data_IF_828457273198
#
_entry.id   IF_828457273198
#
_cell.length_a   1.000
_cell.length_b   1.000
_cell.length_c   1.000
_cell.angle_alpha   90.00
_cell.angle_beta   90.00
_cell.angle_gamma   90.00
#
_symmetry.space_group_name_H-M   'P 1'
#
loop_
_entity.id
_entity.type
_entity.pdbx_description
1 polymer ?
#
# COMPACT_ATOMS: atom_id res chain seq x y z
N UNK A 1 -18.95 -49.55 -32.54
CA UNK A 1 -18.14 -49.52 -31.03
C UNK A 1 -17.90 -48.05 -30.99
N UNK A 2 -19.05 -47.14 -30.65
CA UNK A 2 -18.83 -45.69 -30.75
C UNK A 2 -18.74 -44.95 -29.20
N UNK A 3 -17.67 -44.81 -29.12
CA UNK A 3 -17.55 -44.38 -27.40
C UNK A 3 -18.00 -42.48 -27.25
N UNK A 4 -18.58 -42.25 -26.79
CA UNK A 4 -19.28 -40.64 -26.46
C UNK A 4 -18.00 -39.94 -26.15
N UNK A 5 -17.60 -38.84 -26.72
CA UNK A 5 -16.61 -38.00 -25.66
C UNK A 5 -17.84 -36.87 -24.99
N UNK A 6 -17.79 -37.00 -23.52
CA UNK A 6 -18.75 -35.64 -23.50
C UNK A 6 -17.33 -35.18 -22.01
N UNK A 7 -17.35 -34.37 -21.93
CA UNK A 7 -17.81 -32.41 -22.77
C UNK A 7 -17.35 -31.44 -21.47
N UNK A 8 -16.92 -30.44 -21.59
CA UNK A 8 -16.52 -29.80 -21.12
C UNK A 8 -17.42 -29.02 -19.67
N UNK A 9 -17.15 -29.28 -18.70
CA UNK A 9 -18.23 -28.55 -17.58
C UNK A 9 -17.31 -27.59 -16.94
N UNK A 10 -17.87 -26.49 -17.13
CA UNK A 10 -17.20 -25.18 -16.58
C UNK A 10 -17.61 -25.34 -15.29
N UNK A 11 -16.69 -25.62 -14.28
CA UNK A 11 -16.85 -25.64 -12.75
C UNK A 11 -17.10 -24.05 -12.15
N UNK A 12 -18.04 -24.03 -11.20
CA UNK A 12 -18.89 -22.18 -10.97
C UNK A 12 -17.78 -22.21 -9.91
N UNK A 13 -17.32 -20.81 -10.81
CA UNK A 13 -16.01 -19.80 -10.33
C UNK A 13 -15.88 -19.58 -8.82
N UNK A 14 -15.01 -19.95 -8.01
CA UNK A 14 -14.46 -20.28 -6.51
C UNK A 14 -14.13 -18.70 -6.42
N UNK A 15 -15.90 -17.78 -6.09
CA UNK A 15 -15.34 -16.97 -5.52
C UNK A 15 -14.72 -16.81 -3.79
N UNK A 16 -13.51 -16.76 -3.38
CA UNK A 16 -13.50 -16.51 -2.17
C UNK A 16 -14.31 -15.93 -1.09
N UNK A 17 -14.14 -16.80 0.16
CA UNK A 17 -15.72 -16.50 0.90
C UNK A 17 -14.70 -16.06 2.20
N UNK A 18 -15.38 -15.12 2.84
CA UNK A 18 -15.02 -14.80 4.69
C UNK A 18 -15.74 -15.69 5.60
N UNK A 19 -15.17 -16.06 6.89
CA UNK A 19 -15.71 -16.12 7.84
C UNK A 19 -17.60 -16.63 7.73
N UNK A 20 -18.24 -15.48 7.12
CA UNK A 20 -19.45 -15.14 7.07
C UNK A 20 -20.22 -15.95 5.74
N UNK A 21 -19.58 -16.67 5.05
CA UNK A 21 -19.94 -16.54 3.71
C UNK A 21 -20.07 -15.69 2.27
N UNK A 22 -19.76 -14.47 2.69
CA UNK A 22 -19.76 -13.84 1.69
C UNK A 22 -18.75 -13.62 0.62
N UNK A 23 -18.90 -13.38 -0.48
CA UNK A 23 -17.36 -13.48 -1.23
C UNK A 23 -16.81 -12.33 -0.45
N UNK A 24 -15.14 -12.83 -0.32
CA UNK A 24 -14.02 -12.23 -0.06
C UNK A 24 -14.04 -11.70 -1.90
N UNK A 25 -13.71 -10.22 -1.87
CA UNK A 25 -13.39 -9.99 -3.13
C UNK A 25 -11.80 -9.51 -3.04
N UNK A 26 -11.26 -10.47 -3.25
CA UNK A 26 -9.82 -11.07 -3.17
C UNK A 26 -9.13 -9.64 -4.15
N UNK A 27 -9.47 -8.77 -4.53
CA UNK A 27 -9.50 -7.32 -4.31
C UNK A 27 -10.83 -6.79 -4.37
N UNK A 28 -11.23 -6.01 -3.25
CA UNK A 28 -12.40 -4.97 -3.40
C UNK A 28 -11.43 -4.16 -4.25
N UNK A 29 -12.07 -4.18 -6.01
CA UNK A 29 -12.23 -3.70 -7.31
C UNK A 29 -13.70 -3.28 -7.37
N UNK A 30 -14.38 -3.17 -6.71
CA UNK A 30 -16.29 -2.70 -6.74
C UNK A 30 -15.37 -0.92 -7.00
N UNK A 31 -16.42 -0.25 -7.68
CA UNK A 31 -15.97 1.17 -7.63
C UNK A 31 -16.18 1.73 -6.11
N UNK A 32 -16.12 2.69 -5.40
CA UNK A 32 -16.39 3.07 -4.29
C UNK A 32 -17.56 3.54 -4.32
N UNK A 33 -18.19 3.02 -3.51
CA UNK A 33 -19.95 3.55 -3.53
C UNK A 33 -20.21 4.75 -3.39
N UNK A 34 -20.73 5.14 -3.97
CA UNK A 34 -21.27 6.43 -4.30
C UNK A 34 -21.49 7.46 -3.45
N UNK A 35 -20.64 8.72 -3.29
CA UNK A 35 -20.34 9.15 -2.16
C UNK A 35 -18.84 9.12 -1.43
N UNK A 36 -17.93 8.19 -1.97
CA UNK A 36 -16.79 8.07 -1.45
C UNK A 36 -15.81 9.14 -1.88
N UNK A 37 -14.92 9.92 -1.24
CA UNK A 37 -13.93 10.63 -1.47
C UNK A 37 -13.20 10.44 -2.32
N UNK A 38 -13.06 10.85 -3.61
CA UNK A 38 -13.23 10.94 -5.07
C UNK A 38 -11.77 10.49 -4.84
N UNK A 39 -10.56 9.73 -4.89
CA UNK A 39 -9.36 9.45 -5.72
C UNK A 39 -9.02 10.39 -6.99
N UNK A 40 -7.42 11.21 -7.14
CA UNK A 40 -7.75 11.73 -7.93
C UNK A 40 -7.48 10.60 -9.33
N UNK A 41 -7.92 11.57 -10.35
CA UNK A 41 -8.18 11.21 -11.27
C UNK A 41 -7.25 10.16 -12.01
N UNK A 42 -7.60 8.59 -11.93
CA UNK A 42 -6.83 7.63 -12.81
C UNK A 42 -5.84 7.19 -12.19
N UNK A 43 -5.72 7.86 -10.74
CA UNK A 43 -4.56 7.12 -9.90
C UNK A 43 -5.06 5.73 -9.29
N UNK A 44 -3.99 4.89 -9.17
CA UNK A 44 -4.51 3.89 -8.63
C UNK A 44 -4.66 3.84 -7.17
N UNK A 45 -5.64 2.73 -7.02
CA UNK A 45 -5.59 2.47 -5.34
C UNK A 45 -5.93 1.58 -4.63
N UNK A 46 -5.69 1.43 -2.95
CA UNK A 46 -6.53 0.33 -2.89
C UNK A 46 -7.12 0.71 -1.94
N UNK A 47 -8.25 -0.17 -1.82
CA UNK A 47 -9.18 -0.06 -1.06
C UNK A 47 -9.66 1.69 -1.21
N UNK A 48 -9.72 2.41 -2.74
CA UNK A 48 -10.11 4.05 -2.48
C UNK A 48 -8.66 4.76 -2.26
N UNK A 49 -8.17 3.91 -1.23
CA UNK A 49 -6.70 4.76 -0.84
C UNK A 49 -5.99 4.86 -1.99
N UNK A 50 -5.17 6.36 -2.23
CA UNK A 50 -4.47 6.64 -3.48
C UNK A 50 -3.39 7.50 -2.41
N UNK A 51 -1.91 7.59 -3.22
CA UNK A 51 -1.19 8.14 -3.20
C UNK A 51 -1.38 9.97 -3.05
N UNK A 52 -0.36 10.49 -2.48
CA UNK A 52 -1.10 12.30 -2.04
C UNK A 52 -2.71 12.17 -1.27
N UNK A 53 -3.45 11.46 -1.19
CA UNK A 53 -4.15 11.84 -0.11
C UNK A 53 -4.04 12.27 0.92
N UNK A 54 -4.32 13.08 1.68
CA UNK A 54 -4.80 13.39 3.40
C UNK A 54 -4.78 12.59 3.62
N UNK A 55 -4.49 12.17 5.32
CA UNK A 55 -4.67 10.95 6.48
C UNK A 55 -6.42 11.15 6.61
N UNK A 56 -6.79 12.35 6.41
CA UNK A 56 -8.36 12.04 6.83
C UNK A 56 -9.10 11.77 5.51
N UNK A 57 -8.78 11.71 4.21
CA UNK A 57 -9.35 11.55 3.27
C UNK A 57 -8.57 9.59 3.16
N UNK A 58 -7.92 9.29 3.40
CA UNK A 58 -7.48 7.83 3.38
C UNK A 58 -8.51 7.24 4.12
N UNK A 59 -8.69 7.82 5.33
CA UNK A 59 -9.52 7.25 6.63
C UNK A 59 -11.14 6.91 6.25
N UNK A 60 -11.53 7.84 5.32
CA UNK A 60 -12.60 8.09 4.78
C UNK A 60 -12.82 7.36 3.76
N UNK A 61 -11.56 6.82 3.12
CA UNK A 61 -11.81 5.62 1.82
C UNK A 61 -12.17 4.46 2.07
N UNK A 62 -10.94 4.46 3.46
CA UNK A 62 -11.21 2.86 4.04
C UNK A 62 -12.58 2.53 4.61
N UNK A 63 -12.79 3.49 5.17
CA UNK A 63 -14.30 3.18 5.78
C UNK A 63 -15.55 3.55 4.92
N UNK A 64 -15.27 3.79 3.85
CA UNK A 64 -16.20 3.94 2.70
C UNK A 64 -16.24 2.86 1.90
N UNK A 65 -15.07 2.45 1.68
CA UNK A 65 -14.54 0.69 0.41
C UNK A 65 -15.42 -0.36 1.80
N UNK A 66 -15.26 -0.04 2.84
CA UNK A 66 -15.89 -1.34 3.83
C UNK A 66 -16.65 -0.95 4.74
N UNK A 67 -17.53 -0.28 5.05
CA UNK A 67 -18.22 -0.19 6.38
C UNK A 67 -18.47 -0.91 7.23
N UNK A 68 -17.62 -2.31 7.37
CA UNK A 68 -17.12 -2.75 8.83
C UNK A 68 -15.32 -2.90 8.89
N UNK A 69 -14.81 -1.75 7.87
CA UNK A 69 -13.26 -1.30 8.47
C UNK A 69 -13.01 -0.45 9.69
N UNK A 70 -12.29 -1.08 10.43
CA UNK A 70 -12.26 0.28 11.63
C UNK A 70 -10.50 0.68 11.19
N UNK A 71 -10.43 2.00 10.64
CA UNK A 71 -9.12 2.76 10.45
C UNK A 71 -9.37 4.25 11.38
N UNK A 72 -7.99 3.81 11.79
CA UNK A 72 -7.34 5.03 12.56
C UNK A 72 -6.18 5.22 12.90
N UNK A 73 -5.99 6.22 12.86
CA UNK A 73 -4.09 6.66 13.10
C UNK A 73 -3.30 5.41 13.76
N UNK A 74 -2.15 4.88 13.09
CA UNK A 74 -1.68 4.15 14.60
C UNK A 74 -0.96 4.74 15.63
N UNK A 75 -1.25 4.07 17.01
CA UNK A 75 -0.70 4.67 18.11
C UNK A 75 1.06 4.99 17.75
N UNK A 76 1.72 5.96 17.77
CA UNK A 76 2.55 6.31 18.04
C UNK A 76 3.40 5.36 18.80
N UNK A 77 4.01 4.28 18.13
CA UNK A 77 5.11 3.54 18.50
C UNK A 77 6.28 3.24 17.62
N UNK A 78 7.22 2.91 18.52
CA UNK A 78 8.71 3.16 18.44
C UNK A 78 9.70 3.97 17.65
N UNK A 79 9.06 4.56 16.86
CA UNK A 79 9.68 5.57 15.71
C UNK A 79 10.47 6.48 16.60
N UNK A 80 11.50 7.25 16.03
CA UNK A 80 12.04 8.46 16.50
C UNK A 80 11.87 9.67 16.25
N UNK A 81 10.56 9.89 15.72
CA UNK A 81 9.86 11.03 15.14
C UNK A 81 9.95 12.30 16.23
N UNK A 82 10.38 13.30 16.14
CA UNK A 82 10.71 14.58 17.23
C UNK A 82 9.42 15.26 17.19
N UNK A 83 9.03 15.63 18.62
CA UNK A 83 8.39 16.76 18.49
C UNK A 83 8.68 18.07 18.30
N UNK A 84 7.77 18.59 17.60
CA UNK A 84 8.47 19.63 17.38
C UNK A 84 8.43 20.78 18.46
N UNK A 85 9.03 22.01 18.74
CA UNK A 85 8.99 22.59 19.43
C UNK A 85 8.05 23.69 19.90
N UNK A 86 6.82 23.93 18.81
CA UNK A 86 5.46 23.65 18.53
C UNK A 86 4.10 23.42 19.64
N UNK A 87 4.77 21.81 19.55
CA UNK A 87 3.90 20.88 20.13
C UNK A 87 3.36 19.99 18.89
N UNK A 88 3.64 19.89 17.68
CA UNK A 88 3.30 19.41 16.53
C UNK A 88 4.28 18.03 16.54
N UNK A 89 4.20 17.00 16.24
CA UNK A 89 4.21 15.47 15.28
C UNK A 89 4.18 15.49 14.51
N UNK A 90 4.73 14.16 13.98
CA UNK A 90 4.78 13.56 12.37
C UNK A 90 3.59 12.56 12.88
N UNK A 91 2.91 12.20 11.50
CA UNK A 91 1.95 11.08 11.79
C UNK A 91 2.21 10.23 10.25
N UNK A 92 2.71 8.88 10.65
CA UNK A 92 3.52 7.89 9.82
C UNK A 92 2.55 6.73 9.23
N UNK A 93 1.50 6.49 9.85
CA UNK A 93 0.81 5.79 9.56
C UNK A 93 -0.89 5.46 9.89
N UNK A 94 -1.79 4.88 8.97
CA UNK A 94 -3.08 4.40 9.38
C UNK A 94 -3.13 3.20 9.60
N UNK A 95 -3.87 2.34 9.91
CA UNK A 95 -3.83 0.87 10.41
C UNK A 95 -5.53 0.82 9.78
N UNK A 96 -6.07 -0.40 9.01
CA UNK A 96 -7.21 -0.44 8.23
C UNK A 96 -7.55 -1.72 8.92
N UNK A 97 -8.42 -2.27 8.95
CA UNK A 97 -8.95 -3.32 8.54
C UNK A 97 -10.54 -4.14 9.35
N UNK A 98 -10.41 -5.38 9.23
CA UNK A 98 -11.81 -5.87 10.15
C UNK A 98 -11.40 -5.99 11.30
N UNK A 99 -12.66 -6.04 12.19
CA UNK A 99 -11.75 -6.75 13.75
C UNK A 99 -12.62 -7.88 13.64
N UNK A 100 -13.91 -8.17 12.77
CA UNK A 100 -14.68 -9.49 12.70
C UNK A 100 -14.09 -10.63 12.08
N UNK A 101 -13.39 -10.20 11.08
CA UNK A 101 -12.69 -11.35 10.56
C UNK A 101 -11.29 -11.97 11.01
N UNK A 102 -11.21 -11.75 12.10
CA UNK A 102 -9.75 -11.66 13.02
C UNK A 102 -9.09 -10.38 12.23
N UNK A 103 -8.54 -9.88 11.24
CA UNK A 103 -7.64 -9.19 10.79
C UNK A 103 -7.40 -10.15 9.93
N UNK A 104 -8.04 -10.47 8.97
CA UNK A 104 -7.35 -10.98 7.73
C UNK A 104 -7.12 -10.18 6.62
N UNK A 105 -7.97 -8.81 6.16
CA UNK A 105 -7.78 -8.55 5.53
C UNK A 105 -7.61 -7.00 6.59
N UNK A 106 -6.27 -6.47 6.08
CA UNK A 106 -5.37 -5.53 6.52
C UNK A 106 -5.07 -4.07 5.77
N UNK A 107 -5.15 -3.22 6.04
CA UNK A 107 -4.60 -1.79 5.12
C UNK A 107 -3.55 -1.19 5.86
N UNK A 108 -2.15 -0.92 5.48
CA UNK A 108 -1.70 -0.10 6.02
C UNK A 108 -1.19 1.04 4.88
N UNK A 109 -1.64 2.32 5.54
CA UNK A 109 -1.51 3.38 4.92
C UNK A 109 -0.17 4.57 5.20
N UNK A 110 0.95 4.33 4.44
CA UNK A 110 1.98 5.27 4.81
C UNK A 110 1.58 6.93 4.65
N UNK A 111 2.18 7.39 5.59
CA UNK A 111 2.18 8.79 6.38
C UNK A 111 3.06 9.53 6.06
N UNK A 112 3.23 10.65 5.68
CA UNK A 112 4.73 11.82 5.89
C UNK A 112 3.77 13.08 6.03
N UNK A 113 4.50 13.79 7.23
CA UNK A 113 3.79 14.67 7.10
C UNK A 113 3.39 15.72 8.69
N UNK A 114 3.36 16.71 8.96
CA UNK A 114 3.01 17.49 10.01
C UNK A 114 1.57 17.25 10.16
N UNK A 115 1.16 17.06 11.78
CA UNK A 115 -0.31 16.30 11.88
C UNK A 115 -0.72 17.67 11.34
N UNK A 116 -2.41 17.15 10.65
CA UNK A 116 -2.94 17.98 9.62
C UNK A 116 -2.00 18.58 8.10
N UNK A 117 -0.96 18.23 7.91
CA UNK A 117 -0.55 18.58 6.68
C UNK A 117 0.03 17.27 5.88
N UNK A 118 0.04 15.64 6.77
CA UNK A 118 0.12 14.42 6.20
C UNK A 118 -0.32 14.45 4.63
N UNK A 119 0.64 13.29 4.02
CA UNK A 119 0.11 12.92 3.07
C UNK A 119 0.58 11.57 3.04
N UNK A 120 -0.04 10.43 2.36
CA UNK A 120 -0.23 9.39 1.77
C UNK A 120 1.00 9.52 0.99
N UNK A 121 2.23 8.33 1.15
CA UNK A 121 3.02 8.52 0.29
C UNK A 121 3.44 6.87 0.21
N UNK A 122 3.08 5.95 0.55
CA UNK A 122 2.66 4.23 0.17
C UNK A 122 1.37 3.85 0.62
N UNK A 123 0.73 2.63 0.35
CA UNK A 123 -0.50 1.90 0.74
C UNK A 123 0.01 0.27 0.36
N UNK A 124 -0.30 -0.61 1.29
CA UNK A 124 -0.67 -1.76 1.32
C UNK A 124 -1.84 -2.48 1.92
N UNK A 125 -1.99 -3.88 1.25
CA UNK A 125 -3.06 -4.29 1.79
C UNK A 125 -2.44 -6.01 1.96
N UNK A 126 -2.44 -6.43 2.93
CA UNK A 126 -2.59 -7.83 3.14
C UNK A 126 -3.49 -8.69 3.09
N UNK A 127 -3.97 -9.98 2.50
CA UNK A 127 -5.52 -10.56 2.83
C UNK A 127 -4.84 -12.05 3.28
N UNK A 128 -5.42 -12.78 4.42
CA UNK A 128 -4.97 -13.99 4.60
C UNK A 128 -6.43 -14.76 4.11
N UNK A 129 -6.30 -15.98 3.83
CA UNK A 129 -7.22 -16.73 3.08
C UNK A 129 -7.35 -17.69 4.40
N UNK A 130 -8.72 -18.47 4.90
CA UNK A 130 -9.03 -19.23 5.71
C UNK A 130 -9.27 -20.50 4.36
N UNK A 131 -8.95 -21.71 4.92
CA UNK A 131 -9.44 -23.06 4.37
C UNK A 131 -10.83 -23.16 3.48
N UNK A 132 -10.38 -23.29 2.56
CA UNK A 132 -12.33 -23.46 1.67
C UNK A 132 -12.55 -22.00 1.01
N UNK A 133 -11.67 -20.92 1.60
CA UNK A 133 -12.00 -19.75 0.59
C UNK A 133 -10.82 -19.55 0.08
N UNK A 134 -9.74 -20.27 -0.53
CA UNK A 134 -8.30 -19.68 -0.99
C UNK A 134 -8.99 -19.35 -2.20
N UNK A 135 -8.39 -18.21 -3.60
CA UNK A 135 -8.85 -18.26 -4.62
C UNK A 135 -7.40 -19.03 -5.61
N UNK A 136 -7.93 -19.49 -6.72
CA UNK A 136 -7.29 -19.52 -7.51
C UNK A 136 -5.86 -18.33 -7.98
N UNK A 137 -4.95 -18.97 -8.14
CA UNK A 137 -3.87 -18.03 -8.79
C UNK A 137 -4.09 -17.20 -9.45
N UNK A 138 -3.96 -17.79 -10.46
CA UNK A 138 -4.67 -17.61 -12.13
C UNK A 138 -5.77 -16.43 -11.91
N UNK A 139 -6.63 -16.82 -11.48
CA UNK A 139 -7.60 -15.72 -11.22
C UNK A 139 -7.35 -14.44 -10.60
N UNK A 140 -6.57 -14.52 -9.55
CA UNK A 140 -6.06 -13.36 -8.57
C UNK A 140 -5.22 -12.52 -9.33
N UNK A 141 -4.18 -12.95 -10.02
CA UNK A 141 -3.48 -12.67 -11.52
C UNK A 141 -4.21 -11.65 -12.56
N UNK A 142 -5.12 -12.31 -12.50
CA UNK A 142 -6.75 -11.76 -13.79
C UNK A 142 -7.32 -10.59 -13.36
N UNK A 143 -7.49 -10.37 -12.26
CA UNK A 143 -8.33 -9.17 -11.07
C UNK A 143 -7.15 -8.11 -11.07
N UNK A 144 -5.88 -8.52 -11.01
CA UNK A 144 -5.22 -7.66 -10.32
C UNK A 144 -4.53 -6.67 -11.80
N UNK A 145 -4.66 -7.73 -12.96
CA UNK A 145 -4.71 -7.39 -14.18
C UNK A 145 -5.63 -6.38 -14.79
N UNK A 146 -6.87 -6.88 -14.54
CA UNK A 146 -8.15 -5.73 -14.72
C UNK A 146 -8.04 -4.18 -14.10
N UNK A 147 -7.67 -4.37 -12.89
CA UNK A 147 -7.71 -3.43 -11.89
C UNK A 147 -6.42 -2.24 -12.50
N UNK A 148 -4.94 -3.03 -12.34
CA UNK A 148 -3.74 -1.99 -12.78
C UNK A 148 -3.38 -2.16 -14.18
N UNK A 149 -3.54 -2.64 -14.90
CA UNK A 149 -3.04 -3.43 -16.34
C UNK A 149 -2.13 -4.33 -16.22
N UNK A 150 -1.46 -4.81 -17.24
CA UNK A 150 -0.95 -6.10 -17.23
C UNK A 150 0.55 -5.93 -16.49
N UNK A 151 0.71 -7.25 -15.40
CA UNK A 151 1.73 -7.43 -14.29
C UNK A 151 2.48 -8.01 -14.84
N UNK A 152 3.91 -7.86 -14.44
CA UNK A 152 4.76 -8.76 -14.93
C UNK A 152 5.67 -9.55 -14.04
N UNK A 153 5.91 -10.50 -13.90
CA UNK A 153 6.78 -11.27 -12.92
C UNK A 153 8.15 -10.36 -12.50
N UNK A 154 8.38 -10.53 -10.86
CA UNK A 154 9.23 -9.22 -10.82
C UNK A 154 10.57 -9.82 -10.38
N UNK A 155 10.58 -11.13 -10.59
CA UNK A 155 11.97 -11.97 -11.02
C UNK A 155 11.99 -13.49 -11.89
N UNK A 156 12.62 -13.49 -12.86
CA UNK A 156 12.32 -14.95 -14.05
C UNK A 156 12.64 -15.82 -13.13
N UNK A 157 12.26 -16.81 -14.05
CA UNK A 157 11.47 -18.13 -13.37
C UNK A 157 12.39 -18.79 -12.16
N UNK A 158 13.48 -18.84 -12.55
CA UNK A 158 14.81 -19.14 -12.15
C UNK A 158 14.73 -18.98 -10.50
N UNK A 159 14.47 -17.69 -10.70
CA UNK A 159 14.71 -16.95 -8.98
C UNK A 159 13.54 -16.90 -8.14
N UNK A 160 12.12 -17.49 -8.83
CA UNK A 160 10.92 -17.62 -8.37
C UNK A 160 11.05 -18.46 -7.16
N UNK A 161 10.41 -18.09 -5.94
CA UNK A 161 9.77 -18.88 -4.64
C UNK A 161 9.12 -19.93 -5.18
N UNK A 162 9.38 -21.31 -4.27
CA UNK A 162 8.09 -22.22 -4.56
C UNK A 162 7.16 -21.91 -3.55
N UNK A 163 6.89 -21.16 -3.10
CA UNK A 163 6.21 -20.32 -2.24
C UNK A 163 5.59 -19.24 -1.89
N UNK A 164 5.99 -18.61 -3.37
CA UNK A 164 4.85 -17.48 -3.60
C UNK A 164 5.52 -17.24 -5.10
N UNK A 165 4.65 -16.54 -5.73
CA UNK A 165 4.72 -15.50 -7.57
C UNK A 165 4.40 -14.09 -6.94
N UNK A 166 5.29 -13.24 -7.31
CA UNK A 166 5.44 -11.80 -7.12
C UNK A 166 5.54 -11.34 -8.64
N UNK A 167 4.44 -10.85 -8.96
CA UNK A 167 4.11 -9.84 -9.65
C UNK A 167 3.79 -8.22 -9.93
N UNK A 168 4.32 -7.51 -10.42
CA UNK A 168 4.43 -6.30 -10.39
C UNK A 168 4.80 -5.27 -11.79
N UNK A 169 4.66 -4.09 -11.40
CA UNK A 169 5.58 -2.87 -12.38
C UNK A 169 5.80 -1.64 -11.93
N UNK A 170 7.35 -1.66 -12.29
CA UNK A 170 7.92 -0.39 -11.61
C UNK A 170 8.23 0.90 -12.55
N UNK A 171 8.00 1.75 -12.28
CA UNK A 171 8.27 2.57 -13.21
C UNK A 171 9.33 3.88 -12.98
N UNK A 172 10.08 4.67 -13.78
CA UNK A 172 10.68 5.79 -13.27
C UNK A 172 9.59 7.06 -13.37
N UNK A 173 10.59 8.53 -12.69
CA UNK A 173 9.72 9.25 -12.07
C UNK A 173 9.32 10.03 -14.01
N UNK A 174 9.67 9.74 -14.49
CA UNK A 174 8.50 10.00 -16.06
C UNK A 174 7.53 9.14 -16.33
N UNK A 175 7.13 8.28 -15.52
CA UNK A 175 6.44 7.05 -16.06
C UNK A 175 7.09 5.99 -17.45
N UNK A 176 7.60 5.61 -17.73
CA UNK A 176 8.77 4.95 -18.24
C UNK A 176 8.74 3.64 -17.70
N UNK A 177 8.68 2.30 -17.96
CA UNK A 177 8.76 1.00 -17.31
C UNK A 177 10.59 1.30 -17.07
N UNK A 178 10.60 0.79 -16.03
CA UNK A 178 12.18 0.81 -15.66
C UNK A 178 12.66 -0.63 -16.51
N UNK A 179 14.21 -0.17 -16.52
CA UNK A 179 15.15 -1.52 -16.92
C UNK A 179 15.12 -2.52 -16.65
N UNK A 180 15.06 -3.60 -16.93
CA UNK A 180 15.53 -5.15 -16.14
C UNK A 180 16.95 -4.70 -15.57
N UNK A 181 16.96 -4.96 -14.24
CA UNK A 181 18.96 -5.64 -14.03
C UNK A 181 18.94 -6.69 -14.93
N UNK A 182 20.43 -6.60 -14.95
CA UNK A 182 21.45 -7.75 -15.81
C UNK A 182 20.89 -9.01 -15.29
N UNK A 183 20.33 -9.62 -14.48
CA UNK A 183 19.26 -11.36 -13.79
C UNK A 183 18.80 -10.63 -14.42
N UNK A 184 17.93 -9.69 -14.85
CA UNK A 184 16.37 -10.11 -15.43
C UNK A 184 15.43 -9.68 -14.10
N UNK A 185 15.52 -8.98 -12.98
CA UNK A 185 14.75 -8.56 -11.95
C UNK A 185 14.24 -6.74 -12.51
N UNK A 186 13.30 -6.90 -12.12
CA UNK A 186 12.86 -5.35 -12.14
C UNK A 186 13.67 -4.93 -10.44
N UNK A 187 14.28 -3.43 -10.60
CA UNK A 187 15.27 -2.78 -9.53
C UNK A 187 14.47 -2.64 -8.62
N UNK A 188 15.17 -3.59 -7.37
CA UNK A 188 14.72 -3.33 -6.17
C UNK A 188 14.57 -2.26 -5.24
N UNK A 189 15.37 -1.21 -5.74
CA UNK A 189 14.83 0.41 -5.17
C UNK A 189 13.71 0.69 -4.97
N UNK A 190 12.81 0.40 -6.09
CA UNK A 190 11.31 1.21 -6.85
C UNK A 190 10.91 0.04 -6.84
N UNK A 191 10.23 -0.76 -6.12
CA UNK A 191 9.51 -1.79 -5.86
C UNK A 191 9.69 -2.54 -4.12
N UNK A 192 8.72 -3.04 -3.28
CA UNK A 192 8.88 -3.80 -2.58
C UNK A 192 7.14 -4.39 -2.02
N UNK A 193 7.74 -5.67 -1.22
CA UNK A 193 6.06 -5.72 -0.52
C UNK A 193 5.73 -4.99 0.47
N UNK A 194 5.04 -4.69 1.31
CA UNK A 194 4.51 -4.24 2.38
C UNK A 194 4.61 -2.45 2.71
N UNK A 195 4.42 -2.01 1.03
CA UNK A 195 4.42 -0.16 0.99
C UNK A 195 5.48 0.74 1.92
N UNK A 196 6.64 0.05 1.52
CA UNK A 196 8.02 0.40 2.35
C UNK A 196 9.00 1.09 1.33
N UNK A 197 8.62 0.22 0.25
CA UNK A 197 9.71 0.33 -0.74
C UNK A 197 9.55 1.82 -2.21
N UNK A 198 10.35 2.51 -2.55
CA UNK A 198 10.79 3.56 -3.00
C UNK A 198 10.28 4.83 -2.28
N UNK A 199 11.31 5.14 -1.71
CA UNK A 199 11.29 6.87 -1.08
C UNK A 199 12.54 7.55 -2.06
N UNK A 200 12.89 6.62 -3.56
CA UNK A 200 13.94 7.32 -4.32
C UNK A 200 13.23 7.83 -5.53
N UNK A 201 13.72 9.56 -5.28
CA UNK A 201 13.27 10.60 -6.51
C UNK A 201 13.85 10.39 -7.90
N UNK A 202 14.12 8.68 -8.43
CA UNK A 202 14.28 7.99 -9.53
C UNK A 202 13.03 7.27 -9.83
N UNK A 203 12.73 6.85 -9.04
CA UNK A 203 11.27 5.95 -9.20
C UNK A 203 9.95 6.80 -9.04
N UNK A 204 8.81 6.07 -9.80
CA UNK A 204 7.32 6.61 -10.06
C UNK A 204 6.54 5.99 -9.76
N UNK A 205 5.52 5.39 -9.80
CA UNK A 205 4.71 4.48 -9.75
C UNK A 205 4.84 3.00 -9.42
N UNK A 206 4.58 2.52 -8.30
CA UNK A 206 4.88 1.20 -8.46
C UNK A 206 3.97 0.21 -8.04
N UNK A 207 3.75 -0.95 -8.59
CA UNK A 207 2.62 -1.55 -8.14
C UNK A 207 3.03 -3.26 -8.15
N UNK A 208 3.00 -3.65 -6.80
CA UNK A 208 3.75 -5.39 -6.42
C UNK A 208 2.70 -5.72 -5.77
N UNK A 209 2.29 -7.29 -6.13
CA UNK A 209 1.90 -8.45 -5.40
C UNK A 209 2.53 -9.32 -4.99
N UNK A 210 2.27 -9.54 -4.17
CA UNK A 210 3.39 -11.50 -3.64
C UNK A 210 1.96 -12.29 -3.19
N UNK A 211 1.87 -13.21 -3.85
CA UNK A 211 0.78 -14.01 -4.53
C UNK A 211 1.20 -15.68 -3.27
N UNK A 212 0.76 -15.53 -2.15
CA UNK A 212 1.19 -16.94 -1.28
C UNK A 212 0.61 -18.12 -1.88
N UNK A 213 1.44 -19.16 -2.20
CA UNK A 213 0.70 -20.68 -3.00
C UNK A 213 0.13 -21.20 -1.90
N UNK A 214 -0.97 -21.79 -1.46
CA UNK A 214 -1.20 -23.23 -1.09
C UNK A 214 -0.10 -24.08 -1.00
N UNK A 215 0.28 -24.76 0.37
CA UNK A 215 0.92 -26.04 0.58
C UNK A 215 -0.03 -27.26 0.22
N UNK A 216 -0.93 -27.39 0.44
CA UNK A 216 -1.93 -28.37 0.16
C UNK A 216 -2.52 -28.51 -1.53
N UNK A 217 -2.58 -27.30 -2.03
CA UNK A 217 -2.80 -27.19 -3.55
C UNK A 217 -2.01 -26.13 -3.98
N UNK A 218 -1.06 -25.96 -5.12
CA UNK A 218 -0.39 -25.51 -5.54
C UNK A 218 -0.68 -24.53 -6.80
N UNK A 219 -2.57 -24.67 -7.03
CA UNK A 219 -3.15 -23.77 -7.80
C UNK A 219 -4.01 -22.90 -6.64
N UNK A 220 -3.65 -22.73 -5.32
CA UNK A 220 -4.98 -21.91 -4.50
C UNK A 220 -3.93 -20.72 -3.99
N UNK A 221 -4.02 -19.76 -3.71
CA UNK A 221 -3.71 -18.02 -3.15
C UNK A 221 -3.80 -18.74 -1.46
N UNK A 222 -3.21 -18.71 -0.59
CA UNK A 222 -2.88 -18.75 0.62
C UNK A 222 -2.94 -17.08 2.05
N UNK A 223 -2.43 -16.29 0.62
CA UNK A 223 -2.26 -15.40 1.00
C UNK A 223 -2.16 -14.29 0.21
N UNK A 224 -2.29 -13.15 0.50
CA UNK A 224 -2.04 -11.91 -1.03
C UNK A 224 -1.29 -10.70 0.18
N UNK A 225 -0.24 -10.13 -0.31
CA UNK A 225 0.56 -8.59 -0.12
C UNK A 225 0.35 -7.76 -1.33
N UNK A 226 -0.58 -6.88 -1.49
CA UNK A 226 -0.72 -5.70 -2.48
C UNK A 226 0.26 -4.38 -1.54
N UNK A 227 0.95 -3.80 -2.72
CA UNK A 227 1.58 -2.58 -2.47
C UNK A 227 1.41 -1.66 -3.25
N UNK A 228 1.28 -0.21 -3.51
CA UNK A 228 1.22 1.02 -4.13
C UNK A 228 1.87 1.72 -3.43
N UNK A 229 3.01 2.50 -4.28
CA UNK A 229 4.19 3.24 -3.96
C UNK A 229 4.64 4.37 -5.14
N UNK A 230 4.82 5.20 -4.35
CA UNK A 230 5.40 5.94 -5.73
C UNK A 230 6.63 6.89 -5.30
N UNK A 231 8.01 6.67 -5.51
CA UNK A 231 9.07 6.89 -4.82
C UNK A 231 9.38 8.36 -4.91
N UNK A 232 8.97 8.86 -5.92
CA UNK A 232 9.88 10.42 -6.52
C UNK A 232 8.46 11.32 -5.79
N UNK A 233 6.82 10.85 -5.40
CA UNK A 233 6.20 11.79 -4.94
C UNK A 233 6.73 11.56 -3.56
N UNK A 234 7.09 10.38 -2.55
CA UNK A 234 7.25 10.06 -1.37
C UNK A 234 8.54 10.82 -1.19
N UNK A 235 9.48 11.41 -1.72
CA UNK A 235 11.09 11.84 -2.04
C UNK A 235 10.59 13.04 -1.51
N UNK A 236 10.12 13.60 -2.52
CA UNK A 236 9.37 15.58 -2.30
C UNK A 236 8.60 15.43 -1.09
N UNK A 237 7.78 14.82 -0.75
CA UNK A 237 6.71 14.87 0.50
C UNK A 237 7.99 15.30 1.73
N UNK A 238 8.70 13.90 2.09
CA UNK A 238 9.81 13.71 2.36
C UNK A 238 10.45 15.41 2.93
N UNK A 239 10.98 15.65 1.67
CA UNK A 239 11.94 16.67 1.94
C UNK A 239 11.33 18.15 1.90
N UNK A 240 9.93 18.06 1.38
CA UNK A 240 9.62 19.28 2.08
C UNK A 240 9.00 19.71 3.51
N UNK A 241 8.95 18.39 3.64
CA UNK A 241 8.37 18.33 5.41
C UNK A 241 9.66 18.06 6.24
N UNK A 242 10.71 17.82 5.78
CA UNK A 242 11.90 18.39 6.58
C UNK A 242 12.61 18.97 6.57
N UNK A 243 12.21 20.00 5.55
CA UNK A 243 12.51 21.70 5.32
C UNK A 243 11.56 22.31 6.27
N UNK A 244 10.26 22.12 6.74
CA UNK A 244 9.70 22.88 7.36
C UNK A 244 10.14 22.13 8.72
N UNK A 245 10.57 21.21 9.07
CA UNK A 245 11.25 20.77 10.62
C UNK A 245 12.05 21.13 10.46
N UNK A 246 13.05 21.53 9.97
CA UNK A 246 14.15 22.45 10.32
C UNK A 246 14.22 23.91 10.60
N UNK A 247 13.52 24.41 9.63
CA UNK A 247 12.71 25.74 9.60
C UNK A 247 12.40 26.15 11.15
N UNK A 248 11.41 25.33 11.66
CA UNK A 248 11.04 25.45 12.92
C UNK A 248 11.66 25.55 13.63
N UNK A 249 12.93 24.27 13.80
CA UNK A 249 13.31 23.55 14.89
C UNK A 249 14.52 25.20 14.73
N UNK A 250 14.90 25.82 13.94
CA UNK A 250 15.91 27.01 13.48
C UNK A 250 14.86 28.32 14.25
N UNK A 251 14.15 28.38 14.21
CA UNK A 251 13.28 29.47 14.50
C UNK A 251 13.45 29.58 15.76
N UNK A 252 12.95 28.50 16.78
CA UNK A 252 12.84 28.76 17.97
C UNK A 252 14.30 28.57 18.88
N UNK A 253 15.01 27.96 18.53
CA UNK A 253 16.70 27.91 18.79
C UNK A 253 16.91 30.08 18.37
N UNK A 254 16.70 30.53 17.62
CA UNK A 254 16.62 31.87 17.45
C UNK A 254 15.99 32.84 18.56
N UNK A 255 14.56 32.22 18.53
CA UNK A 255 13.77 32.79 19.69
C UNK A 255 14.33 32.82 21.07
N UNK A 256 14.89 31.82 21.57
CA UNK A 256 15.61 31.22 22.28
C UNK A 256 16.76 32.07 22.63
N UNK A 257 18.03 32.46 21.59
CA UNK A 257 19.00 32.98 21.70
C UNK A 257 18.68 34.42 22.07
N UNK A 258 17.55 35.05 21.62
CA UNK A 258 17.18 36.42 21.45
C UNK A 258 16.52 36.48 23.30
N UNK A 259 15.93 35.60 23.85
CA UNK A 259 15.04 35.66 24.76
C UNK A 259 16.42 35.56 25.72
N UNK A 260 17.74 34.92 25.45
CA UNK A 260 18.71 35.01 26.37
C UNK A 260 19.51 35.84 26.11
N UNK A 261 19.90 36.75 25.19
CA UNK A 261 19.99 38.19 25.00
C UNK A 261 19.67 39.37 25.98
N UNK A 262 18.11 38.84 25.54
CA UNK A 262 17.78 40.00 26.59
C UNK A 262 17.76 39.70 28.06
N UNK A 263 17.76 39.02 28.85
CA UNK A 263 18.25 38.54 29.87
C UNK A 263 19.31 38.91 30.36
N UNK A 264 20.47 39.08 29.54
CA UNK A 264 21.51 39.61 30.13
C UNK A 264 21.82 40.58 30.46
N UNK A 265 21.71 41.06 32.24
CA UNK A 265 21.83 42.32 32.71
C UNK A 265 23.13 43.05 32.41
N UNK A 266 22.73 44.15 31.51
CA UNK A 266 24.27 45.12 31.55
C UNK A 266 24.94 45.30 32.71
N UNK A 267 26.19 45.25 33.06
CA UNK A 267 27.15 45.65 33.84
C UNK A 267 27.14 47.10 33.77
#
# INVERSE_FOLDING_TARGET
>A
MMMLLAGCGDGPGNEAKNSNGETVDTASVAPAASGCPKAPANAPTIQGVAIGMTGAEAIAALKCADAGYRADYAPRSGSGVPWLPDGTYMRVSIAGGRSDDKWQDKVNVELYGLKGEERVIGVSREIFFYPGGQPLIDKTKEQLAEKYGALESIAPPEMSSALSEEIGIARDNSGAPLPRTSDGRIPGHCWGSNGYAARDAQCGVSISARIGIDSSNPRLASNMQLSLDNGSYAAKVIQETDAKIAATQQQAKNADTAAAADRTPSF
#
